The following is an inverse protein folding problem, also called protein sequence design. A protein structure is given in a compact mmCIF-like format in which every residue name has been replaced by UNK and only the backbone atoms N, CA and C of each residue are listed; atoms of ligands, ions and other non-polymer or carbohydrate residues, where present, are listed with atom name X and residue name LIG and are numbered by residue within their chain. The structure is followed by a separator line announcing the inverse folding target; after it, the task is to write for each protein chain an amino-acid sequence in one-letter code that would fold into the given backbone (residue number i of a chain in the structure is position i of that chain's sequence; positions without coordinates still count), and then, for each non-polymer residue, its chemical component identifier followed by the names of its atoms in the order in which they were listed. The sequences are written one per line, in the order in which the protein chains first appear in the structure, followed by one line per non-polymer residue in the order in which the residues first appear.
data_IF_830024733920
#
_entry.id   IF_830024733920
#
_cell.length_a   1.000
_cell.length_b   1.000
_cell.length_c   1.000
_cell.angle_alpha   90.00
_cell.angle_beta   90.00
_cell.angle_gamma   90.00
#
_symmetry.space_group_name_H-M   'P 1'
#
loop_
_entity.id
_entity.type
_entity.pdbx_description
1 polymer ?
#
# COMPACT_ATOMS: atom_id res chain seq x y z
N UNK A 1 41.55 -19.49 -0.27
CA UNK A 1 41.69 -19.14 0.60
C UNK A 1 41.33 -17.47 0.24
N UNK A 2 40.47 -16.99 -0.14
CA UNK A 2 39.02 -17.09 0.13
C UNK A 2 38.03 -15.68 -0.18
N UNK A 3 36.67 -15.99 -0.60
CA UNK A 3 35.54 -15.64 -1.23
C UNK A 3 36.07 -13.77 -1.50
N UNK A 4 35.26 -13.16 -2.21
CA UNK A 4 34.18 -12.21 -2.15
C UNK A 4 33.72 -11.42 -3.44
N UNK A 5 32.62 -12.28 -3.43
CA UNK A 5 31.54 -11.33 -4.68
C UNK A 5 31.71 -11.03 -5.87
N UNK A 6 30.63 -12.20 -6.77
CA UNK A 6 29.10 -12.30 -6.99
C UNK A 6 29.10 -10.62 -7.61
N UNK A 7 29.36 -10.49 -8.89
CA UNK A 7 28.09 -9.94 -10.13
C UNK A 7 27.56 -10.50 -11.02
N UNK A 8 27.60 -11.57 -11.64
CA UNK A 8 26.81 -12.31 -12.42
C UNK A 8 26.03 -11.25 -13.44
N UNK A 9 26.17 -11.61 -14.70
CA UNK A 9 25.29 -10.31 -15.93
C UNK A 9 25.22 -9.16 -15.70
N UNK A 10 25.98 -8.79 -16.83
CA UNK A 10 25.46 -7.61 -17.60
C UNK A 10 25.95 -7.77 -19.11
N UNK A 11 25.59 -8.59 -20.06
CA UNK A 11 25.75 -8.30 -21.68
C UNK A 11 24.47 -7.27 -21.91
N UNK A 12 25.92 -6.51 -22.42
CA UNK A 12 25.26 -5.43 -22.83
C UNK A 12 25.57 -5.12 -24.37
N UNK A 13 26.00 -5.81 -25.43
CA UNK A 13 26.09 -5.44 -26.54
C UNK A 13 25.40 -5.29 -27.70
N UNK A 14 24.89 -4.09 -27.78
CA UNK A 14 24.29 -3.29 -28.83
C UNK A 14 25.00 -2.58 -29.56
N UNK A 15 25.92 -2.90 -30.82
CA UNK A 15 27.07 -2.54 -31.66
C UNK A 15 25.58 -1.90 -32.78
N UNK A 16 25.83 -0.45 -33.28
CA UNK A 16 25.14 0.18 -34.23
C UNK A 16 25.53 0.90 -34.89
N UNK A 17 25.52 0.70 -35.96
CA UNK A 17 26.54 2.10 -37.11
C UNK A 17 25.77 3.20 -37.33
N UNK A 18 26.73 4.43 -37.49
CA UNK A 18 26.36 5.76 -38.12
C UNK A 18 25.15 6.19 -37.72
N UNK A 19 24.91 7.64 -37.06
CA UNK A 19 23.36 8.63 -37.45
C UNK A 19 22.53 8.13 -36.75
N UNK A 20 22.17 7.66 -35.59
CA UNK A 20 20.61 7.78 -34.84
C UNK A 20 20.96 8.39 -33.44
N UNK A 21 20.19 9.02 -33.03
CA UNK A 21 20.19 9.76 -32.02
C UNK A 21 20.30 8.21 -30.79
N UNK A 22 21.20 8.73 -29.77
CA UNK A 22 21.44 7.84 -28.71
C UNK A 22 20.28 7.82 -27.39
N UNK A 23 19.62 7.22 -27.60
CA UNK A 23 18.56 6.68 -26.87
C UNK A 23 19.01 6.46 -25.55
N UNK A 24 19.57 7.37 -24.22
CA UNK A 24 19.29 7.08 -22.96
C UNK A 24 18.49 5.87 -23.02
N UNK A 25 18.81 4.38 -23.00
CA UNK A 25 18.29 3.43 -22.11
C UNK A 25 18.53 3.67 -20.37
N UNK A 26 17.41 4.36 -20.10
CA UNK A 26 17.48 4.18 -18.37
C UNK A 26 17.29 2.70 -17.89
N UNK A 27 18.61 2.25 -17.26
CA UNK A 27 18.17 0.69 -16.45
C UNK A 27 17.44 1.31 -15.14
N UNK A 28 16.06 1.94 -15.12
CA UNK A 28 15.38 2.17 -14.21
C UNK A 28 15.37 1.18 -13.61
N UNK A 29 16.00 1.05 -11.71
CA UNK A 29 16.01 -0.34 -10.85
C UNK A 29 14.42 -0.23 -10.64
N UNK A 30 13.76 -1.01 -11.07
CA UNK A 30 12.39 -1.35 -10.55
C UNK A 30 12.03 -2.53 -9.35
N UNK A 31 11.05 -2.01 -8.94
CA UNK A 31 11.02 -2.56 -7.35
C UNK A 31 9.83 -2.78 -7.32
N UNK A 32 9.38 -3.90 -6.71
CA UNK A 32 7.77 -4.27 -6.24
C UNK A 32 7.47 -3.82 -5.45
N UNK A 33 6.33 -2.87 -4.77
CA UNK A 33 5.74 -2.76 -3.82
C UNK A 33 5.97 -3.85 -2.01
N UNK A 34 6.88 -3.39 -1.24
CA UNK A 34 6.86 -3.51 0.16
C UNK A 34 6.05 -3.36 1.51
N UNK A 35 5.69 -3.40 2.32
CA UNK A 35 5.13 -2.86 3.24
C UNK A 35 6.51 -1.88 4.23
N UNK A 36 6.54 -1.22 4.71
CA UNK A 36 7.11 -0.07 5.41
C UNK A 36 6.41 -0.13 6.95
N UNK A 37 5.03 -0.07 6.96
CA UNK A 37 3.85 0.08 7.67
C UNK A 37 3.42 -1.16 7.60
N UNK A 38 2.90 -2.23 8.01
CA UNK A 38 1.43 -3.08 7.87
C UNK A 38 0.91 -2.66 8.60
N UNK A 39 -0.33 -2.54 8.96
CA UNK A 39 -1.61 -2.47 9.61
C UNK A 39 -1.31 -3.79 11.21
N UNK A 40 -1.85 -3.32 12.25
CA UNK A 40 -2.05 -4.35 13.08
C UNK A 40 -3.44 -5.51 12.35
N UNK A 41 -3.26 -6.69 13.16
CA UNK A 41 -4.54 -7.49 12.75
C UNK A 41 -5.99 -7.24 13.53
N UNK A 42 -5.90 -6.22 14.50
CA UNK A 42 -7.17 -5.62 15.38
C UNK A 42 -6.82 -4.55 15.80
N UNK A 43 -8.17 -4.01 15.33
CA UNK A 43 -7.95 -2.01 16.32
C UNK A 43 -9.50 -2.25 16.88
N UNK A 44 -8.78 -2.15 18.18
CA UNK A 44 -10.86 -1.88 18.93
C UNK A 44 -10.19 -0.20 19.02
N UNK A 45 -11.24 0.62 18.86
CA UNK A 45 -11.45 1.77 19.71
C UNK A 45 -12.74 2.74 19.73
N UNK A 46 -13.17 3.49 20.76
CA UNK A 46 -14.34 4.19 20.92
C UNK A 46 -14.94 5.50 20.19
N UNK A 47 -16.08 5.45 20.21
CA UNK A 47 -16.93 6.03 19.60
C UNK A 47 -16.24 7.76 19.82
N UNK A 48 -16.04 7.65 20.82
CA UNK A 48 -15.70 9.38 21.43
C UNK A 48 -14.09 9.88 20.68
N UNK A 49 -13.61 9.38 20.43
CA UNK A 49 -11.99 9.06 20.18
C UNK A 49 -11.62 8.47 18.85
N UNK A 50 -11.83 7.72 18.37
CA UNK A 50 -11.97 7.35 16.91
C UNK A 50 -10.23 6.43 17.00
N UNK A 51 -10.06 6.45 15.55
CA UNK A 51 -8.79 5.94 15.51
C UNK A 51 -8.03 6.31 13.99
N UNK A 52 -6.56 5.86 13.82
CA UNK A 52 -6.01 5.33 12.44
C UNK A 52 -5.36 4.73 12.60
N UNK A 53 -5.89 4.37 11.44
CA UNK A 53 -4.90 2.76 10.89
C UNK A 53 -3.86 3.15 9.96
N UNK A 54 -2.77 3.15 10.40
CA UNK A 54 -1.32 3.31 9.33
C UNK A 54 -1.09 2.08 8.30
N UNK A 55 -0.57 2.69 7.00
CA UNK A 55 -0.21 1.88 6.11
C UNK A 55 0.31 2.23 5.13
N UNK A 56 1.64 1.97 4.79
CA UNK A 56 2.70 2.78 4.10
C UNK A 56 3.60 1.36 3.60
N UNK A 57 3.79 1.42 2.32
CA UNK A 57 4.93 0.79 1.48
C UNK A 57 5.90 1.71 0.35
N UNK A 58 7.15 0.98 0.30
CA UNK A 58 8.03 1.84 -0.13
C UNK A 58 8.35 0.73 -1.76
N UNK A 59 8.73 1.17 -2.82
CA UNK A 59 8.65 0.39 -3.73
C UNK A 59 9.73 1.62 -5.29
N UNK A 60 9.71 0.95 -6.26
CA UNK A 60 10.66 2.16 -7.14
C UNK A 60 9.22 1.41 -8.62
N UNK A 61 8.33 2.11 -9.42
CA UNK A 61 8.00 3.63 -8.87
C UNK A 61 7.74 3.36 -7.55
N UNK A 62 6.75 4.42 -7.10
CA UNK A 62 6.55 4.86 -5.49
C UNK A 62 4.86 4.20 -5.43
N UNK A 63 4.44 3.16 -4.44
CA UNK A 63 3.32 2.38 -4.46
C UNK A 63 2.07 3.38 -4.34
N UNK A 64 0.82 2.96 -5.02
CA UNK A 64 -0.17 3.64 -4.33
C UNK A 64 -0.85 2.98 -3.19
N UNK A 65 -1.53 3.53 -2.30
CA UNK A 65 -1.81 2.69 -1.31
C UNK A 65 -3.69 3.16 -1.24
N UNK A 66 -4.27 1.93 -1.32
CA UNK A 66 -5.67 1.52 -1.11
C UNK A 66 -5.98 0.69 -0.08
N UNK A 67 -7.30 1.05 0.30
CA UNK A 67 -8.16 -0.04 1.16
C UNK A 67 -8.87 -0.59 0.48
N UNK A 68 -9.61 -1.85 1.01
CA UNK A 68 -10.69 -2.72 0.44
C UNK A 68 -11.23 -3.44 1.80
N UNK A 69 -12.84 -3.46 1.89
CA UNK A 69 -13.17 -4.53 2.29
C UNK A 69 -12.44 -6.19 2.20
N UNK A 70 -11.65 -6.87 3.24
CA UNK A 70 -11.26 -7.65 3.57
C UNK A 70 -12.45 -9.12 3.03
N UNK A 71 -13.88 -9.11 3.28
CA UNK A 71 -14.36 -9.84 2.45
C UNK A 71 -14.64 -10.30 1.08
N UNK A 72 -15.04 -9.58 0.75
CA UNK A 72 -15.49 -9.26 -0.81
C UNK A 72 -14.30 -8.73 -1.69
N UNK A 73 -13.05 -7.95 -1.03
CA UNK A 73 -12.02 -7.51 -1.71
C UNK A 73 -12.37 -5.81 -2.50
N UNK A 74 -13.69 -5.72 -1.92
CA UNK A 74 -13.96 -4.28 -2.91
C UNK A 74 -13.46 -2.79 -2.31
N UNK A 75 -13.48 -1.93 -2.74
CA UNK A 75 -12.42 -0.59 -2.67
C UNK A 75 -13.36 0.12 -1.69
N UNK A 76 -12.67 0.68 -0.44
CA UNK A 76 -13.68 1.40 0.01
C UNK A 76 -13.76 2.61 -0.17
N UNK A 77 -14.81 3.85 -0.11
CA UNK A 77 -14.50 4.93 -0.02
C UNK A 77 -14.74 5.75 1.15
N UNK A 78 -14.53 7.11 1.16
CA UNK A 78 -15.22 7.71 2.01
C UNK A 78 -16.82 7.51 2.33
N UNK A 79 -16.58 7.75 4.03
CA UNK A 79 -17.84 7.77 4.30
C UNK A 79 -18.25 9.17 5.46
N UNK A 80 -18.96 10.60 5.15
CA UNK A 80 -18.93 11.66 5.24
C UNK A 80 -19.17 11.48 7.31
N UNK A 81 -17.83 12.02 7.76
CA UNK A 81 -18.24 11.91 9.36
C UNK A 81 -17.78 10.33 10.07
N UNK A 82 -17.64 9.38 9.28
CA UNK A 82 -17.54 7.95 9.99
C UNK A 82 -16.21 7.61 9.47
N UNK A 83 -15.70 7.80 8.56
CA UNK A 83 -14.34 7.16 7.13
C UNK A 83 -13.78 7.52 6.54
N UNK A 84 -12.73 8.22 6.60
CA UNK A 84 -12.21 8.54 5.13
C UNK A 84 -10.76 8.25 5.10
N UNK A 85 -9.99 8.57 3.63
CA UNK A 85 -8.95 7.64 3.42
C UNK A 85 -7.74 8.97 3.73
N UNK A 86 -6.74 8.81 4.30
CA UNK A 86 -5.92 10.18 4.36
C UNK A 86 -4.74 9.70 3.03
N UNK A 87 -4.21 10.81 2.87
CA UNK A 87 -2.93 11.00 1.64
C UNK A 87 -1.72 9.86 1.66
N UNK A 88 -1.63 9.85 2.92
CA UNK A 88 -0.28 9.09 3.31
C UNK A 88 -0.61 7.80 3.35
N UNK A 89 -2.18 7.31 2.84
CA UNK A 89 -2.07 6.01 3.18
C UNK A 89 -3.34 5.17 4.48
N UNK A 90 -2.73 6.53 5.08
CA UNK A 90 -3.96 5.70 6.33
C UNK A 90 -5.26 5.55 6.49
N UNK A 91 -6.07 4.89 7.02
CA UNK A 91 -7.40 4.63 7.14
C UNK A 91 -7.74 5.09 8.79
N UNK A 92 -8.61 6.29 8.38
CA UNK A 92 -9.41 7.10 9.66
C UNK A 92 -10.24 6.67 9.79
N UNK A 93 -10.98 6.54 11.33
CA UNK A 93 -12.15 6.55 11.86
C UNK A 93 -12.10 7.75 12.61
N UNK A 94 -13.20 9.07 12.45
CA UNK A 94 -13.17 10.14 13.19
C UNK A 94 -14.06 9.62 14.60
N UNK A 95 -13.87 10.25 15.49
CA UNK A 95 -14.68 10.57 16.46
C UNK A 95 -17.08 10.27 15.92
N UNK A 96 -17.55 9.73 16.59
CA UNK A 96 -18.72 9.70 15.88
C UNK A 96 -19.86 9.41 16.66
N UNK A 97 -21.02 9.59 16.89
CA UNK A 97 -22.27 9.41 17.84
C UNK A 97 -23.07 8.04 17.63
N UNK A 98 -22.99 8.10 19.25
CA UNK A 98 -23.36 6.09 19.26
C UNK A 98 -24.47 5.69 18.12
N UNK A 99 -25.28 6.61 17.74
CA UNK A 99 -26.64 7.18 16.96
C UNK A 99 -26.24 6.76 15.36
N UNK A 100 -24.91 7.15 15.00
CA UNK A 100 -24.40 7.00 13.56
C UNK A 100 -23.15 5.54 13.68
N UNK A 101 -23.48 4.98 14.76
CA UNK A 101 -22.60 3.62 14.93
C UNK A 101 -23.63 2.62 13.28
N UNK A 102 -22.31 2.50 12.36
CA UNK A 102 -22.50 1.59 11.01
C UNK A 102 -21.81 0.29 11.26
N UNK A 103 -22.27 -1.32 11.31
CA UNK A 103 -21.27 -2.48 11.49
C UNK A 103 -20.37 -2.77 10.16
N UNK A 104 -21.32 -1.84 8.99
CA UNK A 104 -20.16 -1.96 7.54
C UNK A 104 -19.33 -0.94 7.93
N UNK A 105 -18.66 -0.33 8.22
CA UNK A 105 -17.93 1.01 9.17
C UNK A 105 -17.18 0.31 10.27
N UNK A 106 -18.17 0.30 11.19
CA UNK A 106 -16.79 0.31 12.91
C UNK A 106 -16.85 -1.09 13.42
N UNK A 107 -17.59 -2.17 12.51
CA UNK A 107 -17.95 -3.98 13.04
C UNK A 107 -17.49 -4.49 11.90
N UNK A 108 -16.42 -4.27 10.73
CA UNK A 108 -15.84 -5.00 9.88
C UNK A 108 -14.29 -5.15 9.73
N UNK A 109 -14.28 -6.11 8.79
CA UNK A 109 -12.90 -6.77 8.43
C UNK A 109 -11.73 -5.94 7.08
N UNK A 110 -11.14 -5.20 7.11
CA UNK A 110 -10.16 -4.25 6.09
C UNK A 110 -9.00 -4.63 5.83
N UNK A 111 -8.82 -4.75 4.53
CA UNK A 111 -6.95 -4.62 4.07
C UNK A 111 -6.88 -3.83 3.68
N UNK A 112 -5.20 -3.35 3.81
CA UNK A 112 -4.73 -2.15 3.00
C UNK A 112 -3.76 -3.33 2.07
N UNK A 113 -4.11 -2.32 0.61
CA UNK A 113 -3.08 -2.47 -0.94
C UNK A 113 -2.12 -1.51 -1.29
N UNK A 114 -1.26 -2.01 -1.63
CA UNK A 114 -0.06 -1.43 -2.40
C UNK A 114 -0.14 -1.83 -3.63
N UNK A 115 0.14 -1.08 -4.52
CA UNK A 115 0.33 -1.58 -5.78
C UNK A 115 1.21 -0.70 -6.75
N UNK A 116 2.55 -0.83 -7.70
CA UNK A 116 2.63 -0.18 -8.50
C UNK A 116 2.94 -0.52 -9.92
N UNK A 117 3.83 -0.35 -11.02
CA UNK A 117 3.53 -0.83 -12.14
C UNK A 117 4.52 -2.48 -12.27
N UNK A 118 4.90 -2.88 -11.42
CA UNK A 118 6.02 -3.59 -10.97
C UNK A 118 4.65 -4.84 -10.14
N UNK A 119 4.13 -4.71 -9.51
CA UNK A 119 3.34 -5.53 -8.75
C UNK A 119 2.49 -4.84 -7.37
N UNK A 120 1.43 -5.91 -7.13
CA UNK A 120 0.59 -5.45 -6.05
C UNK A 120 0.89 -6.17 -4.94
N UNK A 121 0.80 -6.22 -3.58
CA UNK A 121 0.46 -6.57 -2.56
C UNK A 121 -0.18 -6.29 -1.50
N UNK A 122 -1.00 -7.31 -0.59
CA UNK A 122 -2.20 -6.36 0.13
C UNK A 122 -1.34 -7.29 1.80
N UNK A 123 -1.89 -6.30 2.47
CA UNK A 123 -1.54 -6.87 4.18
C UNK A 123 -2.50 -8.32 4.81
N UNK A 124 -2.08 -8.03 6.08
CA UNK A 124 -2.90 -8.66 6.93
C UNK A 124 -4.63 -8.25 7.10
N UNK A 125 -5.66 -8.74 7.48
CA UNK A 125 -7.00 -8.24 7.79
C UNK A 125 -6.76 -7.74 8.66
N UNK A 126 -7.91 -6.53 8.94
CA UNK A 126 -7.18 -5.72 9.98
C UNK A 126 -8.89 -5.73 10.65
N UNK A 127 -9.19 -6.22 11.55
CA UNK A 127 -10.73 -6.42 12.38
C UNK A 127 -10.62 -5.14 12.84
N UNK A 128 -11.86 -4.42 12.33
CA UNK A 128 -11.87 -2.79 13.46
C UNK A 128 -13.13 -3.05 14.17
N UNK A 129 -13.36 -2.73 15.66
CA UNK A 129 -14.27 -2.61 16.37
C UNK A 129 -14.38 -1.11 17.27
N UNK A 130 -15.21 -0.44 16.71
CA UNK A 130 -15.10 0.68 17.38
C UNK A 130 -16.58 1.11 18.15
#
# INVERSE_FOLDING_TARGET
MSEFQLRIQKSNLCVFFSYFTVSLASCQDRKGPVFTIEPPNRVEFSNATGTVIPCSAEGIPPPNIRWAHALDGSYISDVPGLRHLRPDGSLVFPPFRAEDQRPDVHTTDYRCLASNSVGAIGSRDVRVKG
#
